data_IF_842404644781
#
_entry.id   IF_842404644781
#
_cell.length_a   1.000
_cell.length_b   1.000
_cell.length_c   1.000
_cell.angle_alpha   90.00
_cell.angle_beta   90.00
_cell.angle_gamma   90.00
#
_symmetry.space_group_name_H-M   'P 1'
#
loop_
_entity.id
_entity.type
_entity.pdbx_description
1 polymer ?
#
# COMPACT_ATOMS: atom_id res chain seq x y z
N UNK A 1 19.21 -2.18 -11.46
CA UNK A 1 18.26 -1.31 -11.11
C UNK A 1 16.81 -1.48 -12.31
N UNK A 2 15.89 -2.04 -11.47
CA UNK A 2 14.83 -1.88 -12.19
C UNK A 2 14.51 -0.43 -12.27
N UNK A 3 14.02 0.18 -13.89
CA UNK A 3 13.65 1.72 -13.90
C UNK A 3 12.23 1.93 -13.82
N UNK A 4 11.96 2.71 -12.58
CA UNK A 4 10.23 2.53 -12.39
C UNK A 4 10.13 4.11 -13.08
N UNK A 5 8.89 3.36 -14.10
CA UNK A 5 8.69 4.46 -14.52
C UNK A 5 7.45 5.19 -14.10
N UNK A 6 7.48 6.39 -13.22
CA UNK A 6 6.31 6.50 -12.46
C UNK A 6 6.00 8.17 -13.83
N UNK A 7 4.68 7.52 -13.74
CA UNK A 7 3.35 8.91 -14.64
C UNK A 7 2.99 10.37 -13.84
N UNK A 8 2.73 11.67 -14.54
CA UNK A 8 2.77 12.25 -13.79
C UNK A 8 1.97 12.31 -12.65
N UNK A 9 2.34 13.10 -11.49
CA UNK A 9 1.72 13.09 -10.48
C UNK A 9 2.05 11.49 -9.57
N UNK A 10 2.58 11.04 -10.08
CA UNK A 10 2.63 9.62 -9.35
C UNK A 10 4.38 10.28 -8.61
N UNK A 11 4.40 9.60 -7.31
CA UNK A 11 5.30 9.35 -6.36
C UNK A 11 5.82 8.16 -5.46
N UNK A 12 6.82 8.17 -5.24
CA UNK A 12 7.24 6.56 -4.29
C UNK A 12 6.97 6.85 -3.31
N UNK A 13 6.17 6.31 -2.11
CA UNK A 13 6.26 6.14 -0.35
C UNK A 13 6.86 5.13 0.07
N UNK A 14 7.58 5.63 0.75
CA UNK A 14 8.21 3.80 2.14
C UNK A 14 6.85 3.79 3.05
N UNK A 15 6.12 2.69 3.29
CA UNK A 15 5.44 2.46 3.84
C UNK A 15 6.24 2.18 5.21
N UNK A 16 5.75 3.08 6.40
CA UNK A 16 6.08 3.09 7.56
C UNK A 16 6.90 2.09 8.07
N UNK A 17 8.31 2.38 8.93
CA UNK A 17 8.68 1.14 9.44
C UNK A 17 9.08 -0.15 8.41
N UNK A 18 8.60 -0.38 7.21
CA UNK A 18 8.82 -1.51 6.50
C UNK A 18 9.67 -0.83 5.15
N UNK A 19 10.30 -2.07 4.30
CA UNK A 19 10.71 -1.72 3.33
C UNK A 19 9.90 -1.54 2.19
N UNK A 20 8.67 -1.65 2.38
CA UNK A 20 7.65 -1.63 1.22
C UNK A 20 7.60 -0.29 0.42
N UNK A 21 7.62 -0.35 -0.74
CA UNK A 21 7.67 1.00 -1.60
C UNK A 21 6.00 1.03 -2.50
N UNK A 22 5.91 1.96 -1.72
CA UNK A 22 4.31 2.13 -2.79
C UNK A 22 4.26 3.26 -4.16
N UNK A 23 3.32 3.36 -4.93
CA UNK A 23 3.36 4.48 -5.66
C UNK A 23 1.98 4.76 -5.27
N UNK A 24 2.16 6.68 -4.97
CA UNK A 24 1.15 6.86 -4.63
C UNK A 24 0.88 8.53 -5.91
N UNK A 25 -0.42 8.84 -6.07
CA UNK A 25 -0.63 9.95 -6.45
C UNK A 25 -1.67 11.07 -5.45
N UNK A 26 -1.52 12.22 -5.31
CA UNK A 26 -2.15 12.80 -4.30
C UNK A 26 -3.25 13.21 -4.80
N UNK A 27 -3.89 13.31 -6.15
CA UNK A 27 -4.94 13.70 -6.90
C UNK A 27 -5.96 12.76 -6.84
N UNK A 28 -5.61 11.19 -7.19
CA UNK A 28 -6.42 10.12 -7.68
C UNK A 28 -5.92 9.07 -6.49
N UNK A 29 -4.79 8.67 -5.51
CA UNK A 29 -4.73 8.38 -4.48
C UNK A 29 -4.22 8.26 -3.15
N UNK A 30 -4.46 8.34 -2.69
CA UNK A 30 -3.74 8.57 -1.11
C UNK A 30 -4.13 7.49 -0.01
N UNK A 31 -2.96 6.45 -0.13
CA UNK A 31 -3.21 5.51 1.25
C UNK A 31 -3.52 6.30 2.63
N UNK A 32 -5.00 5.87 3.28
CA UNK A 32 -4.93 6.94 4.35
C UNK A 32 -4.12 5.48 5.69
N UNK A 33 -4.25 6.42 7.19
CA UNK A 33 -3.61 5.75 7.91
C UNK A 33 -4.93 5.07 8.41
N UNK A 34 -6.00 4.62 8.00
CA UNK A 34 -6.88 3.57 8.54
C UNK A 34 -6.37 2.64 7.48
N UNK A 35 -6.42 2.59 6.46
CA UNK A 35 -5.58 1.61 5.21
C UNK A 35 -4.27 0.58 6.03
N UNK A 36 -3.96 1.25 6.76
CA UNK A 36 -2.08 1.22 7.80
C UNK A 36 -3.18 -0.11 8.92
N UNK A 37 -3.96 0.93 9.68
CA UNK A 37 -4.51 0.33 11.10
C UNK A 37 -5.53 -1.20 10.56
N UNK A 38 -6.35 -0.97 9.42
CA UNK A 38 -6.90 -2.25 8.84
C UNK A 38 -5.97 -3.43 8.49
N UNK A 39 -5.40 -2.98 8.04
CA UNK A 39 -3.88 -4.22 7.60
C UNK A 39 -3.16 -5.04 9.10
N UNK A 40 -3.18 -4.14 10.09
CA UNK A 40 -2.83 -4.81 11.30
C UNK A 40 -4.32 -5.32 12.06
N UNK A 41 -5.11 -5.03 12.06
CA UNK A 41 -6.68 -5.67 12.50
C UNK A 41 -7.00 -6.92 13.08
N UNK A 42 -6.98 -7.13 11.59
CA UNK A 42 -7.83 -8.66 11.48
C UNK A 42 -6.85 -9.93 12.06
N UNK A 43 -6.92 -10.88 12.56
CA UNK A 43 -6.86 -12.09 12.72
C UNK A 43 -6.45 -13.10 11.76
N UNK A 44 -5.13 -12.94 10.84
CA UNK A 44 -5.12 -13.79 9.65
C UNK A 44 -4.64 -15.75 9.93
N UNK A 45 -5.77 -16.02 9.31
CA UNK A 45 -5.75 -17.29 9.22
C UNK A 45 -4.67 -18.03 9.10
N UNK A 46 -4.06 -19.43 9.53
CA UNK A 46 -2.80 -20.48 9.29
C UNK A 46 -3.22 -20.88 7.62
N UNK A 47 -4.67 -21.02 7.06
CA UNK A 47 -5.38 -21.48 5.88
C UNK A 47 -5.82 -20.43 5.44
N UNK A 48 -6.07 -20.27 3.76
CA UNK A 48 -7.09 -19.60 3.07
C UNK A 48 -6.80 -18.42 2.13
N UNK A 49 -7.63 -18.05 1.54
CA UNK A 49 -7.54 -16.94 0.40
C UNK A 49 -7.89 -15.90 1.35
N UNK A 50 -6.95 -14.28 1.75
CA UNK A 50 -7.10 -13.53 1.60
C UNK A 50 -7.49 -12.38 0.69
N UNK A 51 -8.37 -11.75 0.64
CA UNK A 51 -9.64 -11.01 -0.28
C UNK A 51 -9.41 -9.52 0.46
N UNK A 52 -8.73 -8.79 -0.16
CA UNK A 52 -9.32 -7.01 0.26
C UNK A 52 -10.46 -6.48 -0.56
N UNK A 53 -11.23 -5.89 -0.48
CA UNK A 53 -12.53 -5.85 -0.74
C UNK A 53 -12.29 -4.41 -0.62
N UNK A 54 -12.41 -3.03 -1.18
CA UNK A 54 -12.70 -1.93 -1.11
C UNK A 54 -14.00 -1.43 -1.76
#
# INVERSE_FOLDING_TARGET
MAEILLKDGERINQLFSTDVKIIQNREVFSYSVDSVLLSRFPNLPKRGLIVDLC
#
